data_IF_648899402370
#
_entry.id   IF_648899402370
#
_cell.length_a   1.000
_cell.length_b   1.000
_cell.length_c   1.000
_cell.angle_alpha   90.00
_cell.angle_beta   90.00
_cell.angle_gamma   90.00
#
_symmetry.space_group_name_H-M   'P 1'
#
loop_
_entity.id
_entity.type
_entity.pdbx_description
1 polymer ?
#
# COMPACT_ATOMS: atom_id res chain seq x y z
N UNK A 1 -1.25 5.16 -18.80
CA UNK A 1 -2.17 3.62 -18.93
C UNK A 1 -2.23 2.70 -17.90
N UNK A 2 -3.66 2.55 -17.78
CA UNK A 2 -3.92 1.54 -16.55
C UNK A 2 -3.48 0.18 -17.27
N UNK A 3 -2.70 -0.25 -15.99
CA UNK A 3 -2.26 -1.49 -15.59
C UNK A 3 -3.49 -2.52 -15.59
N UNK A 4 -4.50 -2.92 -16.18
CA UNK A 4 -5.35 -3.80 -15.81
C UNK A 4 -5.14 -4.97 -17.24
N UNK A 5 -4.23 -5.13 -17.42
CA UNK A 5 -4.14 -6.67 -18.67
C UNK A 5 -3.85 -8.02 -18.06
N UNK A 6 -3.13 -7.77 -16.38
CA UNK A 6 -2.15 -9.42 -16.36
C UNK A 6 -3.08 -9.61 -14.95
N UNK A 7 -4.17 -9.10 -14.62
CA UNK A 7 -4.87 -9.69 -13.34
C UNK A 7 -4.18 -9.58 -11.67
N UNK A 8 -3.04 -8.68 -11.82
CA UNK A 8 -2.52 -8.67 -10.57
C UNK A 8 -2.19 -7.38 -10.61
N UNK A 9 -1.86 -7.14 -8.88
CA UNK A 9 -1.83 -6.16 -8.27
C UNK A 9 0.08 -5.87 -8.14
N UNK A 10 0.40 -4.25 -8.43
CA UNK A 10 2.17 -4.78 -7.84
C UNK A 10 2.07 -3.09 -6.90
N UNK A 11 2.28 -3.09 -5.94
CA UNK A 11 2.49 -2.05 -4.80
C UNK A 11 4.01 -1.77 -4.57
N UNK A 12 4.48 -0.50 -4.88
CA UNK A 12 6.06 -0.23 -4.65
C UNK A 12 6.06 1.23 -3.56
N UNK A 13 6.83 0.89 -2.67
CA UNK A 13 6.97 1.70 -1.58
C UNK A 13 8.89 2.01 -1.44
N UNK A 14 9.11 3.16 -1.72
CA UNK A 14 10.56 3.68 -1.89
C UNK A 14 10.78 4.45 -1.28
N UNK A 15 12.16 4.80 -0.38
CA UNK A 15 12.58 6.03 0.19
C UNK A 15 13.91 6.70 -0.95
N UNK A 16 13.77 6.07 -2.11
CA UNK A 16 15.14 6.36 -3.00
C UNK A 16 16.10 5.61 -2.76
N UNK A 17 16.25 5.27 -1.75
CA UNK A 17 17.54 4.27 -1.10
C UNK A 17 17.20 2.63 -1.21
N UNK A 18 16.11 2.29 -0.11
CA UNK A 18 15.51 1.05 -0.64
C UNK A 18 14.24 0.54 -1.14
N UNK A 19 13.48 -0.39 -2.06
CA UNK A 19 12.40 -0.36 -2.65
C UNK A 19 11.77 -1.13 -2.06
N UNK A 20 10.97 -1.53 -1.76
CA UNK A 20 10.20 -3.03 -1.26
C UNK A 20 8.44 -2.91 -2.36
N UNK A 21 8.85 -3.88 -2.60
CA UNK A 21 8.09 -4.90 -3.81
C UNK A 21 7.16 -5.42 -3.16
N UNK A 22 5.99 -5.38 -3.62
CA UNK A 22 4.87 -6.37 -3.09
C UNK A 22 4.31 -6.66 -4.76
N UNK A 23 3.52 -7.80 -4.90
CA UNK A 23 2.73 -8.44 -6.33
C UNK A 23 2.18 -9.49 -6.04
N UNK A 24 0.80 -9.49 -6.23
CA UNK A 24 -0.01 -10.71 -5.79
C UNK A 24 -1.55 -10.53 -7.29
N UNK A 25 -1.75 -11.49 -6.89
CA UNK A 25 -2.62 -11.73 -7.96
C UNK A 25 -4.21 -11.82 -7.18
N UNK A 26 -4.08 -12.10 -6.14
CA UNK A 26 -5.18 -12.66 -5.31
C UNK A 26 -6.07 -11.42 -4.84
N UNK A 27 -7.35 -11.70 -5.29
CA UNK A 27 -8.32 -10.39 -4.97
C UNK A 27 -8.49 -10.38 -3.54
N UNK A 28 -7.99 -11.03 -2.48
CA UNK A 28 -8.35 -10.58 -1.24
C UNK A 28 -7.28 -9.56 -1.08
N UNK A 29 -6.42 -9.87 -1.30
CA UNK A 29 -4.95 -9.24 -1.32
C UNK A 29 -5.30 -7.47 -1.09
N UNK A 30 -6.15 -7.29 -2.50
CA UNK A 30 -6.32 -6.41 -3.11
C UNK A 30 -7.27 -5.30 -2.27
N UNK A 31 -7.78 -5.95 -1.63
CA UNK A 31 -8.79 -4.95 -0.23
C UNK A 31 -7.77 -4.43 0.84
N UNK A 32 -6.85 -5.06 1.10
CA UNK A 32 -6.40 -4.97 2.05
C UNK A 32 -4.84 -4.08 1.78
N UNK A 33 -4.44 -3.75 0.53
CA UNK A 33 -3.96 -3.21 -0.41
C UNK A 33 -4.85 -1.57 0.20
N UNK A 34 -5.82 -1.86 -0.73
CA UNK A 34 -6.51 -0.59 -0.74
C UNK A 34 -6.68 0.38 0.59
N UNK A 35 -6.78 -0.36 1.86
CA UNK A 35 -6.79 -0.20 2.95
C UNK A 35 -5.79 0.72 3.57
N UNK A 36 -4.40 -0.13 3.19
CA UNK A 36 -3.02 0.47 4.19
C UNK A 36 -2.28 1.66 3.04
N UNK A 37 -3.03 1.54 1.84
CA UNK A 37 -3.07 3.28 0.81
C UNK A 37 -3.26 4.13 1.03
N UNK A 38 -4.68 3.77 1.71
CA UNK A 38 -5.31 5.04 2.16
C UNK A 38 -4.91 5.32 3.28
N UNK A 39 -4.71 4.78 4.44
CA UNK A 39 -4.16 4.97 5.41
C UNK A 39 -2.69 5.80 5.14
N UNK A 40 -1.69 5.35 4.39
CA UNK A 40 -0.30 5.63 4.25
C UNK A 40 -0.72 7.44 3.69
N UNK A 41 -1.49 7.21 2.66
CA UNK A 41 -2.04 8.68 2.26
C UNK A 41 -2.27 9.80 2.87
N UNK A 42 -2.93 9.28 4.33
CA UNK A 42 -3.87 9.92 5.47
C UNK A 42 -2.71 10.60 6.14
N UNK A 43 -1.74 9.44 6.61
CA UNK A 43 -0.14 9.58 7.16
C UNK A 43 0.26 10.74 6.73
N UNK A 44 0.59 10.96 5.49
CA UNK A 44 1.45 12.13 4.77
C UNK A 44 0.99 13.19 4.73
N UNK A 45 -0.71 13.17 5.00
CA UNK A 45 -1.09 14.56 5.25
C UNK A 45 -0.79 14.88 6.73
N UNK A 46 -0.98 14.05 7.67
CA UNK A 46 -1.00 14.39 9.39
C UNK A 46 0.21 15.10 9.40
N UNK A 47 0.20 15.85 10.03
CA UNK A 47 1.46 17.06 10.96
C UNK A 47 2.17 16.00 11.82
N UNK A 48 1.67 15.14 12.67
CA UNK A 48 2.07 13.79 13.38
C UNK A 48 1.87 12.76 13.47
N UNK A 49 2.92 11.91 12.56
CA UNK A 49 2.40 10.21 12.45
C UNK A 49 2.32 9.48 13.16
N UNK A 50 3.20 9.70 14.73
CA UNK A 50 3.12 8.74 16.08
C UNK A 50 2.51 8.71 16.57
N UNK A 51 1.15 7.81 15.79
CA UNK A 51 0.48 6.68 16.92
C UNK A 51 -0.92 6.08 16.02
N UNK A 52 -0.57 5.11 15.47
CA UNK A 52 -1.51 4.24 14.89
C UNK A 52 -1.02 3.07 15.32
N UNK A 53 -1.66 2.44 16.19
CA UNK A 53 -1.75 0.81 16.70
C UNK A 53 -1.68 -0.24 15.39
N UNK A 54 -0.82 -0.29 14.11
CA UNK A 54 -1.00 -1.32 13.15
C UNK A 54 -2.13 -2.69 13.76
N UNK A 55 -3.02 -2.60 13.91
CA UNK A 55 -4.52 -3.93 14.31
C UNK A 55 -3.95 -4.50 13.25
N UNK A 56 -3.46 -5.95 13.05
CA UNK A 56 -3.46 -7.19 12.98
C UNK A 56 -4.37 -7.82 12.72
N UNK A 57 -5.60 -8.36 11.62
CA UNK A 57 -6.53 -9.22 11.47
C UNK A 57 -5.71 -9.81 10.68
#
# INVERSE_FOLDING_TARGET
>A
MPQNSDGSLCIKVTDDLVCLVYRTDQAQDVKKVEKSHSQLMRLMVAKESRSVAMETD
#
